data_IF_815776324167
#
_entry.id   IF_815776324167
#
_cell.length_a   1.000
_cell.length_b   1.000
_cell.length_c   1.000
_cell.angle_alpha   90.00
_cell.angle_beta   90.00
_cell.angle_gamma   90.00
#
_symmetry.space_group_name_H-M   'P 1'
#
loop_
_entity.id
_entity.type
_entity.pdbx_description
1 polymer ?
#
# COMPACT_ATOMS: atom_id res chain seq x y z
N UNK A 1 16.15 4.04 -22.93
CA UNK A 1 16.83 4.31 -21.46
C UNK A 1 16.49 3.48 -20.93
N UNK A 2 17.17 3.08 -19.84
CA UNK A 2 16.81 2.67 -18.02
C UNK A 2 16.11 3.51 -17.35
N UNK A 3 15.20 2.63 -17.27
CA UNK A 3 13.73 3.67 -16.17
C UNK A 3 14.13 3.42 -14.68
N UNK A 4 14.44 4.82 -15.07
CA UNK A 4 15.17 5.29 -13.45
C UNK A 4 14.45 5.62 -11.90
N UNK A 5 12.98 5.07 -12.39
CA UNK A 5 11.91 5.27 -11.65
C UNK A 5 12.02 4.47 -10.10
N UNK A 6 11.59 4.84 -9.05
CA UNK A 6 11.86 3.86 -7.40
C UNK A 6 11.48 2.71 -7.90
N UNK A 7 10.00 2.88 -8.24
CA UNK A 7 8.92 1.63 -8.55
C UNK A 7 9.77 1.18 -10.10
N UNK A 8 10.36 0.74 -10.95
CA UNK A 8 11.02 0.49 -11.75
C UNK A 8 12.19 -0.56 -11.20
N UNK A 9 13.36 0.42 -10.30
CA UNK A 9 14.22 0.00 -9.64
C UNK A 9 13.80 -1.15 -8.92
N UNK A 10 12.93 -0.67 -8.09
CA UNK A 10 12.35 -1.70 -6.56
C UNK A 10 11.79 -3.43 -7.75
N UNK A 11 11.12 -3.08 -8.67
CA UNK A 11 10.55 -4.45 -9.41
C UNK A 11 11.71 -4.68 -10.03
N UNK A 12 12.79 -4.24 -10.47
CA UNK A 12 14.10 -4.60 -11.14
C UNK A 12 14.66 -5.42 -10.04
N UNK A 13 14.94 -5.05 -8.48
CA UNK A 13 15.21 -5.81 -7.94
C UNK A 13 14.63 -7.24 -7.38
N UNK A 14 13.43 -7.21 -7.29
CA UNK A 14 12.66 -7.93 -7.10
C UNK A 14 12.86 -9.50 -8.35
N UNK A 15 13.03 -8.71 -9.62
CA UNK A 15 13.41 -9.67 -10.36
C UNK A 15 14.70 -10.41 -10.59
N UNK A 16 15.81 -9.52 -10.04
CA UNK A 16 16.75 -10.06 -9.49
C UNK A 16 17.03 -11.15 -8.65
N UNK A 17 16.47 -10.84 -7.78
CA UNK A 17 15.86 -11.82 -6.53
C UNK A 17 15.42 -13.02 -6.81
N UNK A 18 14.30 -13.33 -7.86
CA UNK A 18 13.90 -14.10 -8.08
C UNK A 18 14.40 -14.98 -9.22
N UNK A 19 15.33 -14.28 -9.83
CA UNK A 19 16.36 -14.79 -10.90
C UNK A 19 17.66 -15.52 -10.62
N UNK A 20 18.04 -15.61 -9.20
CA UNK A 20 18.95 -16.44 -8.52
C UNK A 20 19.90 -15.47 -8.73
N UNK A 21 19.94 -13.90 -8.98
CA UNK A 21 21.29 -13.13 -8.87
C UNK A 21 21.14 -12.26 -7.77
N UNK A 22 21.49 -12.73 -6.56
CA UNK A 22 21.62 -11.77 -5.35
C UNK A 22 22.37 -10.41 -4.98
N UNK A 23 23.56 -10.78 -5.94
CA UNK A 23 24.05 -9.53 -5.80
C UNK A 23 23.70 -8.65 -6.29
N UNK A 24 23.61 -8.54 -7.42
CA UNK A 24 23.28 -8.12 -8.51
C UNK A 24 21.79 -6.88 -7.54
N UNK A 25 20.86 -7.80 -7.22
CA UNK A 25 19.69 -7.37 -6.80
C UNK A 25 20.05 -6.01 -5.47
N UNK A 26 21.35 -6.96 -4.52
CA UNK A 26 21.70 -6.01 -3.40
C UNK A 26 22.44 -4.71 -3.86
N UNK A 27 23.12 -4.27 -5.01
CA UNK A 27 23.46 -3.71 -5.57
C UNK A 27 22.46 -2.55 -5.83
N UNK A 28 21.43 -2.70 -6.66
CA UNK A 28 20.16 -2.15 -6.70
C UNK A 28 19.60 -1.50 -5.39
N UNK A 29 19.39 -2.64 -4.56
CA UNK A 29 19.16 -2.52 -2.95
C UNK A 29 19.82 -0.89 -2.46
N UNK A 30 20.82 -0.97 -3.04
CA UNK A 30 21.76 -0.05 -1.97
C UNK A 30 21.96 1.38 -2.54
N UNK A 31 21.43 1.11 -3.87
CA UNK A 31 21.45 2.67 -4.80
C UNK A 31 20.22 3.31 -4.71
N UNK A 32 19.05 2.49 -4.39
CA UNK A 32 17.67 3.16 -3.49
C UNK A 32 18.26 3.55 -2.43
N UNK A 33 18.68 2.95 -1.32
CA UNK A 33 19.00 3.29 0.17
C UNK A 33 19.68 4.83 -0.02
N UNK A 34 21.21 4.53 -0.36
CA UNK A 34 21.25 5.81 -0.91
C UNK A 34 21.05 6.96 -1.22
N UNK A 35 19.38 6.70 -1.79
CA UNK A 35 19.01 8.13 -2.02
C UNK A 35 17.84 8.39 -1.19
N UNK A 36 17.20 7.18 -0.71
CA UNK A 36 15.98 7.34 -0.13
C UNK A 36 15.91 6.24 0.94
N UNK A 37 17.13 6.72 2.31
CA UNK A 37 17.69 5.97 3.04
C UNK A 37 16.89 5.22 3.84
N UNK A 38 14.79 5.52 3.91
CA UNK A 38 14.25 5.00 5.01
C UNK A 38 13.08 4.60 4.12
N UNK A 39 13.52 4.51 2.81
CA UNK A 39 12.76 3.32 1.65
C UNK A 39 12.13 2.11 2.48
N UNK A 40 10.95 1.81 2.88
CA UNK A 40 10.60 0.61 3.19
C UNK A 40 10.47 -0.69 2.39
N UNK A 41 10.28 -0.31 1.25
CA UNK A 41 9.97 -1.08 0.16
C UNK A 41 11.52 -1.81 -0.34
N UNK A 42 12.57 -1.41 0.12
CA UNK A 42 13.75 -1.55 -0.45
C UNK A 42 14.13 -2.08 0.60
N UNK A 43 14.40 -1.98 1.81
CA UNK A 43 14.64 -2.74 3.11
C UNK A 43 13.76 -4.13 3.30
N UNK A 44 12.54 -4.20 2.55
CA UNK A 44 11.74 -5.45 2.68
C UNK A 44 12.15 -6.85 1.36
N UNK A 45 12.68 -6.08 0.20
CA UNK A 45 13.40 -6.84 -0.57
C UNK A 45 14.64 -7.63 -0.36
N UNK A 46 15.71 -6.24 0.36
CA UNK A 46 16.72 -6.64 1.20
C UNK A 46 16.85 -8.03 1.75
N UNK A 47 15.75 -7.85 2.81
CA UNK A 47 15.73 -8.61 3.62
C UNK A 47 15.07 -10.01 3.40
N UNK A 48 14.12 -10.28 2.08
CA UNK A 48 14.15 -11.16 1.62
C UNK A 48 15.28 -11.80 1.27
N UNK A 49 16.18 -11.20 0.07
CA UNK A 49 17.40 -11.23 -0.27
C UNK A 49 18.35 -11.96 0.88
N UNK A 50 18.41 -11.35 1.96
CA UNK A 50 19.19 -12.16 2.75
C UNK A 50 18.71 -13.42 3.86
N UNK A 51 17.74 -13.38 3.24
CA UNK A 51 16.66 -15.25 4.24
C UNK A 51 16.84 -16.02 3.13
N UNK A 52 17.01 -15.46 1.46
CA UNK A 52 17.42 -17.05 0.31
C UNK A 52 18.97 -16.91 0.52
N UNK A 53 19.50 -15.71 1.14
CA UNK A 53 21.18 -16.53 1.47
C UNK A 53 21.71 -16.90 2.74
N UNK A 54 20.80 -17.61 4.05
CA UNK A 54 20.61 -17.89 4.67
C UNK A 54 21.29 -16.87 5.84
N UNK A 55 21.40 -16.14 5.81
CA UNK A 55 22.09 -14.62 6.63
C UNK A 55 20.84 -14.45 7.59
N UNK A 56 20.55 -14.99 8.77
CA UNK A 56 19.37 -14.97 9.15
C UNK A 56 19.79 -13.19 10.07
N UNK A 57 21.17 -13.22 10.49
CA UNK A 57 21.19 -12.31 11.70
C UNK A 57 21.30 -11.07 10.97
N UNK A 58 21.48 -10.74 9.45
CA UNK A 58 21.09 -9.74 8.35
C UNK A 58 19.67 -9.98 8.62
N UNK A 59 19.43 -10.67 8.06
CA UNK A 59 17.47 -10.24 7.04
C UNK A 59 16.35 -9.98 8.86
N UNK A 60 16.94 -10.74 9.55
CA UNK A 60 15.86 -10.26 11.20
C UNK A 60 16.09 -8.50 11.29
N UNK A 61 16.81 -7.77 11.39
CA UNK A 61 16.76 -6.57 11.41
C UNK A 61 15.50 -5.80 10.29
N UNK A 62 16.19 -6.18 9.13
CA UNK A 62 15.73 -5.57 8.19
C UNK A 62 14.03 -5.59 8.20
N UNK A 63 13.29 -7.59 8.68
CA UNK A 63 12.53 -7.23 8.72
C UNK A 63 11.76 -6.84 9.74
N UNK A 64 12.15 -6.24 10.74
CA UNK A 64 11.40 -5.61 12.15
C UNK A 64 11.41 -4.27 11.94
N UNK A 65 12.67 -3.84 11.28
CA UNK A 65 12.46 -2.09 10.41
C UNK A 65 11.02 -2.31 9.37
N UNK A 66 11.38 -2.79 8.73
CA UNK A 66 9.65 -3.04 7.35
C UNK A 66 8.54 -3.00 8.80
N UNK A 67 8.65 -3.89 9.76
CA UNK A 67 7.60 -4.36 10.49
C UNK A 67 7.43 -2.32 11.50
N UNK A 68 8.21 -2.13 11.78
CA UNK A 68 8.39 -0.74 12.60
C UNK A 68 7.79 0.09 12.19
N UNK A 69 7.81 0.65 10.38
CA UNK A 69 7.34 1.45 9.76
C UNK A 69 6.18 1.19 9.16
N UNK A 70 5.99 -0.42 8.45
CA UNK A 70 4.23 -0.77 7.92
C UNK A 70 4.41 -1.99 9.07
N UNK A 71 3.46 -2.15 10.53
CA UNK A 71 3.46 -3.04 11.19
C UNK A 71 2.30 -4.03 10.61
N UNK A 72 1.66 -3.83 9.00
CA UNK A 72 0.64 -4.69 8.17
C UNK A 72 1.09 -5.13 7.31
N UNK A 73 2.35 -5.18 7.23
CA UNK A 73 3.30 -5.73 5.97
C UNK A 73 3.61 -7.23 6.31
N UNK A 74 2.31 -8.16 5.73
CA UNK A 74 2.60 -9.28 5.41
C UNK A 74 4.04 -10.78 5.18
N UNK A 75 3.91 -9.65 4.21
CA UNK A 75 5.32 -10.53 3.74
C UNK A 75 6.35 -10.65 4.82
N UNK A 76 6.94 -9.48 5.35
CA UNK A 76 8.06 -9.40 6.39
C UNK A 76 7.35 -10.86 7.56
N UNK A 77 6.26 -10.41 8.07
CA UNK A 77 5.71 -11.54 9.06
C UNK A 77 5.96 -13.19 8.15
N UNK A 78 5.84 -13.31 7.17
CA UNK A 78 6.61 -14.62 6.72
C UNK A 78 7.60 -14.93 6.65
N UNK A 79 8.97 -13.79 6.13
CA UNK A 79 10.05 -14.23 6.44
C UNK A 79 11.37 -14.07 7.34
N UNK A 80 10.12 -13.40 8.98
CA UNK A 80 10.50 -13.76 10.16
C UNK A 80 9.96 -14.87 10.46
N UNK A 81 8.89 -15.41 10.34
CA UNK A 81 8.54 -16.85 10.70
C UNK A 81 9.53 -17.97 10.02
N UNK A 82 9.35 -17.94 8.71
CA UNK A 82 10.92 -18.87 7.96
C UNK A 82 12.18 -18.16 8.83
N UNK A 83 12.83 -17.50 8.99
CA UNK A 83 14.15 -17.23 9.86
C UNK A 83 13.86 -18.19 11.62
N UNK A 84 12.81 -18.12 11.99
CA UNK A 84 12.54 -18.75 13.22
C UNK A 84 12.38 -20.21 13.06
N UNK A 85 11.68 -20.79 12.11
CA UNK A 85 11.41 -21.92 11.77
C UNK A 85 12.43 -22.86 10.99
N UNK A 86 13.85 -22.16 10.44
CA UNK A 86 14.78 -22.70 10.55
C UNK A 86 15.73 -22.60 11.56
N UNK A 87 15.34 -21.82 12.87
CA UNK A 87 16.11 -21.83 13.97
C UNK A 87 15.80 -23.26 14.82
N UNK A 88 14.47 -23.80 14.14
CA UNK A 88 14.16 -24.71 15.65
C UNK A 88 12.84 -23.90 16.67
N UNK A 89 12.10 -23.13 16.23
CA UNK A 89 11.54 -22.05 17.33
C UNK A 89 10.17 -22.17 16.43
N UNK A 90 9.62 -23.19 16.44
CA UNK A 90 8.31 -23.66 15.69
C UNK A 90 7.30 -22.75 16.24
N UNK A 91 7.41 -22.24 17.68
CA UNK A 91 5.98 -21.63 18.15
C UNK A 91 6.28 -20.32 17.92
N UNK A 92 7.28 -19.46 17.95
CA UNK A 92 7.18 -18.10 17.35
C UNK A 92 7.40 -18.31 15.64
N UNK A 93 7.78 -19.25 14.94
CA UNK A 93 6.97 -18.93 13.81
C UNK A 93 5.68 -19.17 12.96
N UNK A 94 5.05 -20.19 14.38
CA UNK A 94 3.31 -20.20 14.09
C UNK A 94 3.14 -19.02 14.42
N UNK A 95 3.53 -18.49 15.67
CA UNK A 95 2.99 -16.51 15.86
C UNK A 95 2.87 -15.76 14.80
N UNK A 96 4.59 -15.90 14.75
CA UNK A 96 4.87 -14.59 12.71
C UNK A 96 3.63 -14.95 11.51
N UNK A 97 3.60 -16.49 11.69
CA UNK A 97 2.82 -16.83 10.41
C UNK A 97 0.85 -16.41 10.32
N UNK A 98 0.61 -16.79 11.65
CA UNK A 98 -1.00 -16.22 12.29
C UNK A 98 -1.28 -15.07 12.20
N UNK A 99 0.08 -14.32 12.12
CA UNK A 99 -0.15 -12.41 11.81
C UNK A 99 -0.39 -12.57 10.12
N UNK A 100 0.78 -13.01 9.60
CA UNK A 100 0.42 -12.94 8.46
C UNK A 100 -0.83 -13.69 7.68
N UNK A 101 -1.79 -14.70 8.22
CA UNK A 101 -2.89 -15.18 7.67
C UNK A 101 -3.64 -14.37 8.27
N UNK A 102 -3.69 -13.50 9.10
CA UNK A 102 -4.66 -12.50 9.60
C UNK A 102 -4.76 -11.38 8.22
N UNK A 103 -3.72 -11.05 8.18
CA UNK A 103 -3.08 -10.26 7.07
C UNK A 103 -3.90 -10.26 5.70
N UNK A 104 -3.23 -11.76 5.26
CA UNK A 104 -3.56 -11.70 4.24
C UNK A 104 -4.32 -13.21 4.02
N UNK A 105 -5.33 -13.50 4.25
CA UNK A 105 -6.16 -14.81 4.23
C UNK A 105 -6.50 -15.78 3.27
N UNK A 106 -5.74 -14.81 2.19
CA UNK A 106 -6.60 -15.26 0.69
C UNK A 106 -4.94 -16.00 -0.19
N UNK A 107 -3.82 -15.53 0.99
CA UNK A 107 -2.77 -16.49 0.54
C UNK A 107 -3.00 -17.61 0.89
N UNK A 108 -2.87 -18.73 -0.25
CA UNK A 108 -2.24 -20.21 -0.31
C UNK A 108 -1.17 -20.23 0.91
N UNK A 109 -0.06 -19.65 0.26
CA UNK A 109 1.16 -20.64 0.69
C UNK A 109 1.48 -19.92 2.31
N UNK A 110 1.14 -18.80 2.59
CA UNK A 110 0.52 -19.00 4.28
C UNK A 110 -0.20 -19.18 4.92
N UNK A 111 -0.97 -20.03 4.14
CA UNK A 111 -2.31 -21.08 4.72
C UNK A 111 -1.12 -22.54 5.29
N UNK A 112 -0.99 -22.88 3.87
CA UNK A 112 -0.27 -24.59 3.93
C UNK A 112 1.04 -24.22 4.84
N UNK A 113 1.91 -23.34 4.98
CA UNK A 113 2.37 -23.25 5.90
C UNK A 113 2.41 -23.16 7.00
N UNK A 114 1.58 -22.59 7.51
CA UNK A 114 0.99 -22.84 8.52
C UNK A 114 0.23 -23.93 8.93
N UNK A 115 -0.69 -24.73 8.38
CA UNK A 115 -1.06 -25.75 8.36
C UNK A 115 0.53 -26.95 8.69
N UNK A 116 1.03 -26.67 8.12
CA UNK A 116 2.66 -27.61 8.21
C UNK A 116 2.81 -27.76 9.43
N UNK A 117 3.19 -26.49 9.69
CA UNK A 117 4.09 -26.06 11.14
C UNK A 117 3.54 -26.34 12.03
N UNK A 118 1.70 -26.39 12.60
CA UNK A 118 1.02 -27.05 13.43
C UNK A 118 0.95 -28.16 13.56
N UNK A 119 0.69 -28.80 12.62
CA UNK A 119 0.95 -30.20 12.27
C UNK A 119 2.12 -30.84 13.02
N UNK A 120 3.21 -30.32 12.32
CA UNK A 120 4.61 -30.69 13.20
C UNK A 120 4.73 -30.35 14.68
N UNK A 121 4.11 -29.41 15.08
CA UNK A 121 4.17 -28.88 16.81
C UNK A 121 2.90 -29.82 17.43
N UNK A 122 2.27 -29.92 16.84
CA UNK A 122 0.85 -31.14 17.68
C UNK A 122 0.93 -32.37 17.43
N UNK A 123 1.24 -33.02 16.38
CA UNK A 123 1.62 -34.24 15.86
C UNK A 123 0.19 -34.84 15.00
N UNK A 124 -0.59 -34.09 15.39
CA UNK A 124 -1.76 -34.39 14.68
C UNK A 124 -2.15 -33.42 13.13
N UNK A 125 -2.76 -33.93 12.37
CA UNK A 125 -3.77 -33.20 11.13
C UNK A 125 -3.79 -32.24 11.64
N UNK A 126 -3.81 -30.53 11.48
CA UNK A 126 -4.77 -29.42 12.05
C UNK A 126 -6.60 -29.58 11.36
N UNK A 127 -7.24 -29.65 13.05
CA UNK A 127 -8.26 -29.06 12.82
C UNK A 127 -9.00 -27.87 11.96
N UNK A 128 -8.30 -27.18 10.97
CA UNK A 128 -8.76 -25.87 10.38
C UNK A 128 -8.04 -24.99 11.18
N UNK A 129 -7.78 -23.59 11.03
CA UNK A 129 -6.78 -22.69 11.31
C UNK A 129 -8.29 -21.88 12.11
N UNK A 130 -7.53 -22.05 13.60
CA UNK A 130 -8.93 -21.09 14.51
C UNK A 130 -8.94 -19.43 13.75
N UNK A 131 -10.28 -19.15 13.89
CA UNK A 131 -10.48 -17.81 13.43
C UNK A 131 -10.36 -16.72 14.81
N UNK A 132 -9.42 -15.96 14.49
CA UNK A 132 -8.97 -15.48 15.88
C UNK A 132 -9.97 -14.19 15.73
N UNK A 133 -9.78 -13.29 17.09
CA UNK A 133 -11.25 -12.36 17.08
C UNK A 133 -10.26 -10.96 16.41
N UNK A 134 -8.67 -11.35 16.07
CA UNK A 134 -7.88 -10.32 14.90
C UNK A 134 -8.26 -10.32 13.98
N UNK A 135 -8.29 -11.70 13.07
CA UNK A 135 -9.16 -12.17 11.62
C UNK A 135 -10.40 -11.50 11.87
N UNK A 136 -11.66 -11.79 12.31
CA UNK A 136 -12.76 -11.48 12.65
C UNK A 136 -12.55 -9.79 12.28
N UNK A 137 -12.14 -9.15 12.87
CA UNK A 137 -11.87 -7.95 13.03
C UNK A 137 -11.30 -7.45 11.61
N UNK A 138 -10.21 -8.35 10.79
CA UNK A 138 -9.52 -8.06 9.64
C UNK A 138 -10.73 -7.97 8.67
N UNK A 139 -11.48 -8.99 9.05
CA UNK A 139 -12.45 -9.07 8.02
C UNK A 139 -14.01 -8.07 8.33
N UNK A 140 -13.92 -7.32 9.20
CA UNK A 140 -14.95 -6.30 9.14
C UNK A 140 -14.59 -5.02 8.87
N UNK A 141 -12.98 -5.04 9.12
CA UNK A 141 -12.14 -3.89 7.86
C UNK A 141 -12.14 -3.87 6.75
N UNK A 142 -12.66 -5.28 5.92
CA UNK A 142 -12.73 -5.21 4.50
C UNK A 142 -14.07 -4.89 4.50
N UNK A 143 -15.15 -5.47 5.05
CA UNK A 143 -16.34 -5.49 4.86
C UNK A 143 -16.47 -3.56 5.24
N UNK A 144 -16.23 -2.89 5.73
CA UNK A 144 -16.31 -1.31 5.74
C UNK A 144 -16.76 -1.21 7.55
N UNK A 145 -17.23 -2.53 7.39
CA UNK A 145 -17.55 -2.34 9.06
C UNK A 145 -16.65 -1.44 10.51
N UNK A 146 -15.90 -0.31 10.05
CA UNK A 146 -15.10 0.45 10.46
C UNK A 146 -15.33 0.68 11.62
N UNK A 147 -16.89 1.10 12.54
CA UNK A 147 -17.20 1.71 14.12
C UNK A 147 -16.82 0.50 14.73
N UNK A 148 -17.94 -0.90 14.16
CA UNK A 148 -17.59 -2.17 14.64
C UNK A 148 -16.40 -2.57 15.46
N UNK A 149 -15.46 -2.78 14.15
CA UNK A 149 -14.23 -3.10 14.17
C UNK A 149 -13.64 -2.03 14.93
N UNK A 150 -13.34 -0.66 15.22
CA UNK A 150 -12.51 -0.37 16.22
C UNK A 150 -13.04 -0.14 17.73
N UNK A 151 -14.44 -0.64 18.01
CA UNK A 151 -14.59 -0.87 18.68
C UNK A 151 -14.10 -2.18 19.31
N UNK A 152 -14.38 -3.26 18.66
CA UNK A 152 -13.41 -4.60 19.17
C UNK A 152 -12.11 -4.16 19.24
N UNK A 153 -11.03 -3.69 18.37
CA UNK A 153 -9.50 -3.25 18.57
C UNK A 153 -9.52 -2.37 19.69
N UNK A 154 -10.50 -1.29 20.20
CA UNK A 154 -9.66 -1.05 20.97
C UNK A 154 -9.78 -1.79 22.71
N UNK A 155 -10.59 -3.06 22.49
CA UNK A 155 -10.70 -4.00 23.69
C UNK A 155 -9.30 -4.61 23.21
N UNK A 156 -9.37 -5.27 22.26
CA UNK A 156 -7.46 -6.35 21.79
C UNK A 156 -6.45 -5.60 21.92
N UNK A 157 -6.15 -4.35 21.73
CA UNK A 157 -4.97 -3.74 21.92
C UNK A 157 -4.71 -3.38 23.71
N UNK A 158 -6.00 -3.47 24.44
CA UNK A 158 -5.77 -3.52 25.85
C UNK A 158 -5.16 -4.73 26.23
N UNK A 159 -5.84 -5.95 25.72
CA UNK A 159 -5.52 -7.37 25.61
C UNK A 159 -3.91 -7.52 25.46
N UNK A 160 -3.48 -6.94 24.52
CA UNK A 160 -2.18 -7.69 23.50
C UNK A 160 -1.76 -5.94 23.11
N UNK A 161 -1.07 -5.67 24.29
CA UNK A 161 -0.47 -3.98 23.51
C UNK A 161 0.55 -4.13 22.70
N UNK A 162 1.39 -5.41 22.65
CA UNK A 162 2.63 -5.65 21.82
C UNK A 162 2.05 -6.05 20.50
N UNK A 163 0.74 -5.59 20.49
CA UNK A 163 0.66 -5.91 18.35
C UNK A 163 0.58 -4.56 18.00
N UNK A 164 1.64 -3.95 17.26
CA UNK A 164 1.46 -3.12 17.01
C UNK A 164 0.68 -2.72 15.12
N UNK A 165 0.34 -3.64 15.18
CA UNK A 165 -0.59 -4.09 13.44
C UNK A 165 -2.15 -3.97 13.75
N UNK A 166 -2.51 -4.26 15.12
CA UNK A 166 -3.80 -3.84 15.78
C UNK A 166 -4.01 -3.01 15.64
N UNK A 167 -2.87 -1.87 16.77
CA UNK A 167 -3.07 -0.18 16.96
C UNK A 167 -2.94 0.26 15.91
N UNK A 168 -2.10 0.07 15.02
CA UNK A 168 -2.29 0.53 13.40
C UNK A 168 -3.99 0.62 12.55
N UNK A 169 -4.49 -0.90 12.63
CA UNK A 169 -5.55 -1.06 12.53
C UNK A 169 -6.48 -0.40 13.02
N UNK A 170 -6.48 -0.13 14.09
CA UNK A 170 -7.32 0.77 15.04
C UNK A 170 -7.26 2.13 14.98
N UNK A 171 -6.22 2.77 14.56
CA UNK A 171 -6.14 4.11 14.01
C UNK A 171 -6.50 4.23 13.11
N UNK A 172 -6.46 3.01 11.96
CA UNK A 172 -7.36 3.52 10.41
C UNK A 172 -8.66 3.39 10.64
N UNK A 173 -9.24 2.28 11.66
CA UNK A 173 -10.77 2.17 11.68
C UNK A 173 -11.53 3.35 12.16
N UNK A 174 -10.60 3.86 13.42
CA UNK A 174 -11.15 5.16 14.37
C UNK A 174 -11.13 6.12 13.04
N UNK A 175 -10.00 6.65 12.38
CA UNK A 175 -10.34 7.62 11.44
C UNK A 175 -11.11 7.47 9.55
N UNK A 176 -11.59 6.35 9.72
CA UNK A 176 -12.64 5.75 8.93
C UNK A 176 -14.26 6.04 9.40
N UNK A 177 -14.17 5.46 10.83
CA UNK A 177 -15.71 5.81 11.01
C UNK A 177 -15.74 7.38 12.03
N UNK A 178 -14.84 8.05 11.19
CA UNK A 178 -14.76 9.52 11.71
C UNK A 178 -14.56 10.03 13.46
N UNK A 179 -13.94 9.17 13.88
CA UNK A 179 -13.60 9.36 15.67
C UNK A 179 -12.35 9.90 15.59
N UNK A 180 -12.11 11.07 14.90
CA UNK A 180 -10.63 11.96 14.64
C UNK A 180 -10.16 11.95 15.52
N UNK A 181 -10.62 12.50 16.86
CA UNK A 181 -10.01 12.65 18.34
C UNK A 181 -9.36 11.80 18.95
N UNK A 182 -9.95 10.17 18.69
CA UNK A 182 -9.29 9.23 19.40
C UNK A 182 -8.61 8.74 18.15
N UNK A 183 -8.43 8.94 16.89
CA UNK A 183 -7.34 8.61 16.16
C UNK A 183 -6.08 9.02 16.54
N UNK A 184 -6.53 10.81 16.56
CA UNK A 184 -5.30 11.25 16.59
C UNK A 184 -4.48 11.04 18.25
N UNK A 185 -5.25 11.05 19.04
CA UNK A 185 -4.59 10.53 20.18
C UNK A 185 -3.80 9.15 20.20
N UNK A 186 -4.26 8.01 19.84
CA UNK A 186 -3.72 6.24 19.33
C UNK A 186 -3.02 6.41 18.70
N UNK A 187 -2.66 7.70 17.15
CA UNK A 187 -1.66 7.66 16.57
C UNK A 187 -0.68 8.60 17.22
N UNK A 188 -0.74 9.24 17.90
CA UNK A 188 0.08 10.01 18.76
C UNK A 188 0.89 8.61 19.93
N UNK A 189 0.27 7.92 20.42
CA UNK A 189 0.90 7.10 21.37
C UNK A 189 1.64 6.18 20.36
N UNK A 190 1.16 5.65 19.17
CA UNK A 190 1.64 4.56 18.35
C UNK A 190 3.33 5.11 17.78
N UNK A 191 3.14 6.59 17.42
CA UNK A 191 4.17 7.30 16.93
C UNK A 191 5.28 7.79 18.33
N UNK A 192 4.81 7.98 19.62
CA UNK A 192 5.77 8.04 20.72
C UNK A 192 7.04 6.46 20.44
N UNK A 193 6.70 5.20 20.25
CA UNK A 193 6.90 4.27 20.60
C UNK A 193 7.75 3.92 19.02
N UNK A 194 7.01 4.13 17.23
CA UNK A 194 7.39 3.48 16.26
C UNK A 194 6.94 5.05 15.28
N UNK A 195 7.96 5.90 15.70
CA UNK A 195 8.48 7.37 15.12
C UNK A 195 7.94 7.16 13.64
N UNK A 196 8.13 6.07 13.01
CA UNK A 196 8.00 5.91 11.64
C UNK A 196 6.91 5.18 10.94
N UNK A 197 6.09 4.80 11.82
CA UNK A 197 4.81 4.17 11.52
C UNK A 197 4.49 5.18 10.56
N UNK A 198 4.13 4.35 8.93
CA UNK A 198 3.63 5.02 7.85
C UNK A 198 2.41 5.46 8.00
N UNK A 199 1.27 4.68 8.26
CA UNK A 199 -0.14 4.90 8.70
C UNK A 199 -0.83 5.78 9.70
N UNK A 200 -0.06 5.39 10.84
CA UNK A 200 -0.07 6.65 11.99
C UNK A 200 0.71 7.85 11.48
N UNK A 201 1.43 8.16 10.79
CA UNK A 201 2.43 9.72 10.24
C UNK A 201 0.87 10.05 9.37
N UNK A 202 0.64 9.21 8.36
CA UNK A 202 -0.40 9.87 7.64
C UNK A 202 -2.20 10.16 7.83
N UNK A 203 -2.26 9.51 8.86
CA UNK A 203 -3.74 9.55 9.32
C UNK A 203 -3.80 10.68 10.94
N UNK A 204 -2.34 10.90 11.56
CA UNK A 204 -2.19 11.79 12.33
C UNK A 204 -2.39 13.32 11.35
N UNK A 205 -1.05 13.44 10.17
CA UNK A 205 -1.01 14.51 9.69
C UNK A 205 -2.57 14.86 8.98
N UNK A 206 -3.28 14.01 8.57
CA UNK A 206 -4.30 13.92 7.81
C UNK A 206 -5.08 14.98 8.97
N UNK A 207 -5.35 14.49 10.26
CA UNK A 207 -6.82 15.18 11.53
C UNK A 207 -6.00 16.43 11.32
N UNK A 208 -4.36 16.58 11.90
CA UNK A 208 -4.00 18.07 12.16
C UNK A 208 -4.04 19.18 11.28
N UNK A 209 -4.19 18.81 9.94
CA UNK A 209 -4.12 19.26 8.48
C UNK A 209 -5.24 20.27 8.77
N UNK A 210 -5.15 21.57 7.99
CA UNK A 210 -6.04 22.74 8.46
C UNK A 210 -6.77 23.21 9.90
N UNK A 211 -6.15 22.53 11.04
CA UNK A 211 -6.15 22.75 12.41
C UNK A 211 -5.04 23.80 12.62
N UNK A 212 -4.85 24.27 14.13
CA UNK A 212 -3.46 24.85 15.17
C UNK A 212 -2.42 24.13 14.57
N UNK A 213 -2.66 23.38 14.57
CA UNK A 213 -1.36 22.51 14.43
C UNK A 213 -0.48 22.00 13.23
N UNK A 214 -0.96 23.50 12.20
CA UNK A 214 -0.88 22.57 10.88
C UNK A 214 0.97 22.38 10.56
N UNK A 215 1.68 22.82 11.20
CA UNK A 215 3.62 22.74 11.12
C UNK A 215 3.70 21.72 11.37
N UNK A 216 2.87 21.34 12.54
CA UNK A 216 3.41 20.03 13.54
C UNK A 216 2.84 18.32 11.71
N UNK A 217 1.71 18.77 11.41
CA UNK A 217 0.79 18.17 10.76
C UNK A 217 1.82 17.38 9.16
N UNK A 218 2.65 19.28 8.70
CA UNK A 218 3.75 18.87 7.50
C UNK A 218 4.94 18.23 8.34
N UNK A 219 5.34 18.15 9.65
CA UNK A 219 6.14 17.49 10.03
C UNK A 219 6.29 15.68 10.05
N UNK A 220 4.85 15.31 10.58
CA UNK A 220 4.63 13.77 10.37
C UNK A 220 4.47 13.30 8.84
N UNK A 221 3.85 14.23 7.82
CA UNK A 221 3.75 13.95 6.52
C UNK A 221 5.06 13.83 6.02
N UNK A 222 5.97 14.92 6.27
CA UNK A 222 7.15 14.67 5.67
C UNK A 222 7.60 13.21 6.18
N UNK A 223 7.53 12.81 7.49
CA UNK A 223 8.17 11.43 7.97
C UNK A 223 7.57 10.56 6.65
N UNK A 224 6.05 10.38 6.83
CA UNK A 224 5.34 9.32 6.20
C UNK A 224 6.27 9.40 4.01
N UNK A 225 6.07 10.66 3.61
CA UNK A 225 7.06 10.57 2.66
C UNK A 225 8.22 10.10 2.33
N UNK A 226 9.59 10.51 3.48
CA UNK A 226 10.57 9.92 3.46
C UNK A 226 10.59 7.99 3.57
N UNK A 227 9.28 7.53 4.19
CA UNK A 227 9.17 6.34 3.74
C UNK A 227 8.65 5.55 2.98
N UNK A 228 7.84 6.52 2.09
CA UNK A 228 6.95 6.48 1.23
C UNK A 228 7.02 7.47 0.18
N UNK A 229 8.28 7.53 -0.73
CA UNK A 229 8.64 9.07 -1.54
C UNK A 229 7.44 8.61 -2.76
N UNK A 230 6.91 7.77 -3.20
CA UNK A 230 6.09 7.86 -4.37
C UNK A 230 4.81 8.10 -4.00
N UNK A 231 4.25 8.34 -2.65
CA UNK A 231 2.98 7.98 -1.60
C UNK A 231 2.08 7.24 -2.01
N UNK A 232 2.57 5.94 -2.44
CA UNK A 232 1.28 5.14 -2.69
C UNK A 232 0.76 5.00 -2.10
N UNK A 233 0.53 4.50 -0.37
CA UNK A 233 0.16 4.27 0.73
C UNK A 233 -1.13 5.44 1.26
N UNK A 234 -0.67 6.32 0.86
CA UNK A 234 -1.29 8.28 0.95
C UNK A 234 -2.03 7.83 0.08
N UNK A 235 -1.85 7.51 -1.19
CA UNK A 235 -3.10 7.51 -2.28
C UNK A 235 -4.06 6.51 -2.00
N UNK A 236 -3.28 5.12 -1.41
CA UNK A 236 -4.40 4.36 -0.89
C UNK A 236 -5.11 4.21 0.07
N UNK A 237 -4.84 5.28 0.93
CA UNK A 237 -5.73 5.70 2.31
C UNK A 237 -6.83 6.51 2.20
N UNK A 238 -6.64 7.52 1.21
CA UNK A 238 -7.32 8.59 1.46
C UNK A 238 -8.02 9.02 -0.23
N UNK A 239 -7.26 8.37 -1.08
CA UNK A 239 -7.40 8.56 -2.78
C UNK A 239 -7.43 10.33 -3.48
N UNK A 240 -8.22 10.61 -3.57
CA UNK A 240 -8.37 12.31 -3.86
C UNK A 240 -7.93 13.00 -2.70
N UNK A 241 -8.58 12.89 -1.98
CA UNK A 241 -8.31 13.23 -0.60
C UNK A 241 -7.07 13.16 -0.29
N UNK A 242 -6.21 12.64 -0.55
CA UNK A 242 -4.79 12.61 0.01
C UNK A 242 -4.13 14.10 0.33
N UNK A 243 -3.29 14.33 1.54
CA UNK A 243 -2.59 15.23 1.72
C UNK A 243 -1.33 15.14 1.27
N UNK A 244 -0.76 14.29 0.37
CA UNK A 244 0.33 13.69 -0.01
C UNK A 244 -0.21 13.84 -1.53
N UNK A 245 0.50 14.27 -2.91
CA UNK A 245 -0.19 14.27 -4.10
C UNK A 245 0.70 12.67 -4.74
N UNK A 246 -0.02 12.16 -5.86
CA UNK A 246 1.00 11.35 -6.51
C UNK A 246 2.19 11.85 -6.99
N UNK A 247 3.16 11.05 -6.68
CA UNK A 247 4.93 11.39 -7.44
C UNK A 247 5.36 10.19 -7.27
N UNK A 248 6.61 10.59 -8.41
CA UNK A 248 7.09 9.26 -8.89
C UNK A 248 8.76 10.07 -8.51
N UNK A 249 9.29 9.21 -7.51
CA UNK A 249 10.65 9.53 -7.63
C UNK A 249 11.53 8.72 -8.38
N UNK A 250 12.93 9.43 -8.78
CA UNK A 250 13.72 9.05 -9.69
C UNK A 250 14.54 9.11 -8.54
N UNK A 251 15.40 7.70 -9.05
CA UNK A 251 17.15 7.60 -8.84
C UNK A 251 18.28 8.35 -9.98
N UNK A 252 19.51 9.00 -9.60
CA UNK A 252 20.11 10.24 -10.10
C UNK A 252 20.87 8.77 -11.24
N UNK A 253 21.03 9.44 -12.22
CA UNK A 253 21.57 8.79 -13.08
C UNK A 253 22.99 8.69 -13.02
N UNK A 254 23.95 7.34 -13.04
CA UNK A 254 24.92 6.85 -12.92
C UNK A 254 25.39 6.39 -14.54
N UNK A 255 27.06 6.72 -14.84
CA UNK A 255 27.50 6.37 -16.19
C UNK A 255 27.04 4.77 -16.40
N UNK A 256 27.05 3.63 -15.31
CA UNK A 256 26.66 2.50 -15.92
C UNK A 256 24.95 2.20 -16.35
N UNK A 257 24.18 3.40 -15.75
CA UNK A 257 22.73 3.44 -16.54
C UNK A 257 23.14 3.62 -18.14
N UNK A 258 24.05 4.17 -18.86
CA UNK A 258 23.84 4.36 -19.92
C UNK A 258 23.84 3.21 -21.17
N UNK A 259 22.66 2.99 -22.17
CA UNK A 259 23.00 1.85 -22.60
C UNK A 259 24.22 1.35 -23.08
N UNK A 260 24.70 0.23 -23.76
CA UNK A 260 25.69 -0.15 -23.98
C UNK A 260 26.09 0.19 -25.46
N UNK A 261 26.76 0.94 -25.86
CA UNK A 261 27.16 0.97 -27.15
C UNK A 261 26.93 -0.01 -28.15
N UNK A 262 25.59 -0.55 -28.10
CA UNK A 262 25.36 -1.60 -29.87
C UNK A 262 24.99 -0.85 -30.34
N UNK A 263 26.05 -0.36 -31.17
CA UNK A 263 25.66 0.37 -32.73
C UNK A 263 26.51 0.02 -33.30
N UNK A 264 26.04 -1.39 -33.90
CA UNK A 264 26.49 -1.55 -35.02
C UNK A 264 26.38 -0.76 -36.34
N UNK A 265 27.53 0.69 -36.50
CA UNK A 265 27.55 1.27 -37.45
C UNK A 265 28.44 0.05 -38.57
N UNK A 266 27.14 -0.48 -39.40
CA UNK A 266 28.34 -1.20 -40.53
C UNK A 266 27.73 0.24 -41.29
N UNK A 267 29.09 0.64 -41.62
CA UNK A 267 29.87 1.68 -42.52
C UNK A 267 29.41 0.84 -43.69
N UNK A 268 28.43 0.56 -44.56
CA UNK A 268 28.62 0.10 -45.96
C UNK A 268 28.67 1.65 -46.61
N UNK A 269 29.88 2.24 -47.23
CA UNK A 269 30.29 2.75 -48.60
C UNK A 269 31.69 2.44 -48.74
N UNK A 270 31.44 1.67 -49.90
CA UNK A 270 32.45 1.31 -51.13
C UNK A 270 32.83 2.88 -51.94
N UNK A 271 33.98 2.95 -51.53
CA UNK A 271 34.88 3.13 -52.84
C UNK A 271 35.97 3.82 -53.30
N UNK A 272 36.68 2.88 -53.59
CA UNK A 272 37.95 3.15 -54.15
C UNK A 272 39.02 4.05 -53.99
N UNK A 273 40.27 3.50 -53.60
CA UNK A 273 41.61 4.62 -53.45
C UNK A 273 42.87 4.33 -53.40
N UNK A 274 43.53 3.66 -53.75
CA UNK A 274 45.07 3.86 -53.78
C UNK A 274 45.99 3.81 -52.69
N UNK A 275 47.03 3.16 -52.72
CA UNK A 275 48.33 2.76 -52.18
C UNK A 275 48.75 2.78 -50.67
N UNK A 276 48.98 1.85 -50.21
CA UNK A 276 50.17 0.93 -49.96
C UNK A 276 51.09 1.38 -48.17
N UNK A 277 50.80 0.07 -47.95
CA UNK A 277 52.07 -0.89 -46.89
C UNK A 277 51.43 -1.64 -46.17
N UNK A 278 51.53 -2.64 -45.79
CA UNK A 278 51.53 -3.74 -44.97
C UNK A 278 53.44 -3.84 -44.38
N UNK A 279 53.33 -4.92 -43.15
CA UNK A 279 53.06 -5.48 -42.37
C UNK A 279 53.25 -5.62 -41.06
N UNK A 280 52.12 -6.58 -40.44
CA UNK A 280 53.06 -6.66 -38.80
C UNK A 280 52.35 -6.08 -37.56
N UNK A 281 51.65 -6.47 -37.13
CA UNK A 281 51.00 -8.11 -36.48
C UNK A 281 51.03 -8.47 -35.17
N UNK A 282 49.88 -8.19 -34.19
CA UNK A 282 49.22 -8.90 -33.38
C UNK A 282 48.22 -8.90 -33.08
N UNK A 283 47.56 -10.26 -33.53
CA UNK A 283 46.48 -11.17 -32.54
C UNK A 283 47.12 -10.68 -30.43
N UNK A 284 45.76 -10.12 -30.26
CA UNK A 284 45.92 -10.02 -28.65
C UNK A 284 44.74 -11.15 -28.39
N UNK A 285 44.84 -11.94 -28.13
CA UNK A 285 43.39 -12.46 -27.63
C UNK A 285 42.49 -12.35 -26.52
N UNK A 286 41.50 -12.74 -26.27
CA UNK A 286 40.66 -12.51 -25.12
C UNK A 286 41.35 -11.90 -24.08
N UNK A 287 40.51 -10.25 -23.58
CA UNK A 287 40.44 -9.33 -22.51
C UNK A 287 38.89 -9.77 -22.44
N UNK A 288 38.99 -10.50 -21.27
CA UNK A 288 37.73 -10.45 -20.51
C UNK A 288 37.50 -8.82 -20.84
N UNK A 289 36.38 -7.97 -21.31
CA UNK A 289 36.42 -6.85 -20.58
C UNK A 289 35.97 -6.38 -18.75
N UNK A 290 37.35 -5.68 -18.76
CA UNK A 290 37.56 -5.30 -17.44
C UNK A 290 36.36 -4.71 -16.89
N UNK A 291 34.98 -4.75 -15.77
CA UNK A 291 34.44 -4.42 -14.87
C UNK A 291 35.25 -2.83 -14.72
N UNK A 292 34.82 -1.23 -15.05
CA UNK A 292 35.94 -0.28 -14.48
C UNK A 292 36.04 -0.53 -13.02
N UNK A 293 36.84 -0.45 -12.59
CA UNK A 293 38.02 -0.91 -11.60
C UNK A 293 37.70 0.38 -10.35
N UNK A 294 36.77 1.22 -10.73
CA UNK A 294 36.21 2.59 -9.50
C UNK A 294 35.41 2.23 -8.88
N UNK A 295 34.43 1.28 -9.01
CA UNK A 295 33.42 0.97 -7.51
C UNK A 295 34.01 -0.39 -6.78
N UNK A 296 34.88 -0.53 -6.51
CA UNK A 296 35.66 -1.26 -5.82
C UNK A 296 36.15 -0.55 -4.71
N UNK A 297 35.74 -0.46 -3.29
CA UNK A 297 35.77 -1.31 -1.89
C UNK A 297 34.33 -0.40 -1.39
N UNK A 298 33.61 -1.33 -0.97
CA UNK A 298 32.49 -1.29 0.07
C UNK A 298 32.20 -3.06 0.45
N UNK A 299 32.89 -3.63 1.20
CA UNK A 299 32.54 -5.21 1.01
C UNK A 299 31.14 -4.39 1.80
N UNK A 300 30.19 -6.20 1.59
CA UNK A 300 29.11 -6.40 2.33
C UNK A 300 29.39 -5.22 4.17
N UNK A 301 30.07 -5.53 4.46
CA UNK A 301 30.78 -4.99 6.15
C UNK A 301 30.17 -3.20 5.60
N UNK A 302 30.77 -2.70 4.70
CA UNK A 302 30.72 -1.20 4.85
C UNK A 302 29.67 -0.95 3.99
N UNK A 303 28.39 -1.91 3.69
CA UNK A 303 27.22 -1.49 2.95
C UNK A 303 26.50 -1.79 4.85
N UNK A 304 27.05 -2.69 5.22
CA UNK A 304 25.94 -2.38 6.68
C UNK A 304 26.85 -1.30 7.93
N UNK A 305 27.69 -0.83 7.63
CA UNK A 305 28.41 0.20 8.18
C UNK A 305 27.74 1.59 7.87
N UNK A 306 27.28 1.54 6.43
CA UNK A 306 26.86 3.03 6.10
C UNK A 306 25.38 2.67 6.52
N UNK A 307 24.86 1.30 6.19
CA UNK A 307 23.40 1.04 6.61
C UNK A 307 23.32 1.52 8.70
N UNK A 308 24.07 0.86 9.34
CA UNK A 308 24.60 1.39 11.17
C UNK A 308 24.69 2.89 11.39
N UNK A 309 24.85 3.58 10.16
CA UNK A 309 25.41 4.94 10.67
C UNK A 309 24.14 5.95 10.06
N UNK A 310 23.39 5.35 9.20
CA UNK A 310 21.84 5.71 8.84
C UNK A 310 21.01 5.17 9.78
N UNK A 311 21.44 4.24 11.18
CA UNK A 311 20.70 3.40 11.66
C UNK A 311 19.73 4.21 12.64
N UNK A 312 20.07 5.36 12.84
CA UNK A 312 18.96 6.34 14.19
C UNK A 312 17.51 6.14 14.35
N UNK A 313 16.83 5.25 13.49
CA UNK A 313 15.43 4.86 13.13
C UNK A 313 15.34 3.86 13.87
N UNK A 314 15.79 3.15 15.13
CA UNK A 314 15.54 1.28 15.61
C UNK A 314 14.29 1.77 16.60
N UNK A 315 13.19 1.35 15.88
CA UNK A 315 12.11 0.35 16.49
C UNK A 315 12.08 -0.37 16.49
N UNK A 316 12.23 -0.96 18.18
CA UNK A 316 12.28 -2.60 18.50
C UNK A 316 10.78 -3.17 18.10
N UNK A 317 10.16 -3.95 17.60
CA UNK A 317 8.97 -4.01 17.42
C UNK A 317 9.10 -5.58 17.83
N UNK A 318 8.73 -5.79 19.42
CA UNK A 318 9.11 -6.80 20.17
C UNK A 318 8.83 -8.47 19.76
N UNK A 319 9.59 -9.30 20.26
CA UNK A 319 9.88 -10.82 19.71
C UNK A 319 8.53 -10.93 20.21
N UNK A 320 8.04 -12.05 20.02
CA UNK A 320 6.83 -12.94 20.10
C UNK A 320 6.81 -13.72 21.49
N UNK A 321 6.48 -13.49 22.39
CA UNK A 321 6.28 -14.14 23.86
C UNK A 321 7.22 -15.20 23.97
N UNK A 322 8.01 -15.07 24.44
CA UNK A 322 8.90 -16.24 24.61
C UNK A 322 7.93 -17.20 25.87
N UNK A 323 7.59 -18.08 25.91
CA UNK A 323 6.68 -19.51 26.32
C UNK A 323 7.51 -21.02 26.58
N UNK A 324 8.14 -20.48 26.98
CA UNK A 324 9.21 -21.43 27.94
C UNK A 324 7.55 -22.45 28.71
N UNK A 325 7.43 -23.81 28.36
CA UNK A 325 6.41 -24.31 29.34
C UNK A 325 6.87 -24.50 30.48
N UNK A 326 6.76 -23.64 31.93
CA UNK A 326 6.88 -24.13 32.70
C UNK A 326 5.95 -25.52 33.25
N UNK A 327 6.54 -26.57 33.48
CA UNK A 327 5.74 -27.76 33.76
C UNK A 327 4.80 -27.86 35.17
N UNK A 328 3.92 -27.99 34.20
CA UNK A 328 2.86 -28.15 34.80
C UNK A 328 2.19 -28.79 36.50
N UNK A 329 2.48 -27.80 37.83
CA UNK A 329 2.54 -28.77 38.85
C UNK A 329 0.69 -28.75 39.21
N UNK A 330 0.24 -29.82 38.79
CA UNK A 330 -1.40 -30.22 39.24
C UNK A 330 -1.75 -29.87 40.44
N UNK A 331 -2.54 -28.62 41.03
CA UNK A 331 -3.31 -28.32 42.13
C UNK A 331 -4.87 -29.16 41.29
N UNK A 332 -5.22 -30.44 42.04
CA UNK A 332 -6.34 -30.79 42.84
C UNK A 332 -6.92 -29.59 44.01
N UNK A 333 -8.24 -29.37 42.88
CA UNK A 333 -9.05 -28.52 44.40
C UNK A 333 -10.22 -29.60 44.46
N UNK A 334 -10.96 -29.75 45.34
CA UNK A 334 -12.06 -30.44 45.39
C UNK A 334 -13.19 -29.84 45.86
N UNK A 335 -14.78 -29.85 45.42
CA UNK A 335 -15.75 -29.18 45.63
C UNK A 335 -16.43 -29.76 47.15
N UNK A 336 -16.99 -28.57 47.20
CA UNK A 336 -17.86 -28.84 48.23
C UNK A 336 -19.36 -27.74 48.43
N UNK A 337 -20.38 -27.85 48.33
CA UNK A 337 -21.80 -26.62 48.52
C UNK A 337 -21.54 -25.74 49.41
N UNK A 338 -22.42 -24.61 49.32
CA UNK A 338 -23.40 -24.75 50.20
C UNK A 338 -23.49 -22.97 50.11
N UNK A 339 -24.75 -22.43 49.87
CA UNK A 339 -25.98 -21.14 49.75
C UNK A 339 -26.22 -20.32 50.84
N UNK A 340 -26.15 -18.93 50.43
CA UNK A 340 -27.49 -18.06 50.36
C UNK A 340 -27.45 -17.34 49.58
N UNK A 341 -28.98 -17.14 49.14
CA UNK A 341 -29.49 -16.40 48.51
C UNK A 341 -29.81 -14.68 49.77
N UNK A 342 -29.98 -13.50 48.93
CA UNK A 342 -31.01 -12.80 47.98
C UNK A 342 -30.68 -11.29 47.94
N UNK A 343 -31.82 -10.62 47.37
CA UNK A 343 -31.80 -9.84 45.93
C UNK A 343 -31.43 -8.66 45.72
N UNK A 344 -31.80 -8.00 44.20
CA UNK A 344 -31.63 -6.83 44.09
C UNK A 344 -31.97 -5.74 44.04
N UNK A 345 -31.49 -4.52 44.16
CA UNK A 345 -32.49 -2.99 44.72
C UNK A 345 -32.28 -2.48 43.46
N UNK A 346 -33.21 -1.43 43.12
CA UNK A 346 -33.88 -0.86 41.66
C UNK A 346 -33.19 0.68 41.47
N UNK A 347 -33.41 0.46 40.08
CA UNK A 347 -33.27 2.09 39.74
C UNK A 347 -34.35 3.54 40.23
N UNK A 348 -33.19 4.17 40.25
CA UNK A 348 -33.46 5.28 41.10
C UNK A 348 -33.46 6.63 39.94
N UNK A 349 -34.80 6.89 39.48
CA UNK A 349 -35.06 8.73 38.89
C UNK A 349 -34.55 9.69 39.56
N UNK A 350 -34.62 10.71 39.09
CA UNK A 350 -34.51 12.18 39.43
C UNK A 350 -35.53 12.48 39.03
N UNK A 351 -36.43 13.80 39.70
CA UNK A 351 -37.73 14.41 39.46
C UNK A 351 -38.00 15.58 38.42
N UNK A 352 -38.65 15.81 38.11
CA UNK A 352 -38.87 16.77 37.37
C UNK A 352 -40.36 18.31 37.94
N UNK A 353 -39.30 19.46 37.76
CA UNK A 353 -40.27 20.55 37.80
C UNK A 353 -39.29 21.65 37.68
N UNK A 354 -40.30 23.22 36.54
CA UNK A 354 -41.22 22.83 35.82
C UNK A 354 -41.29 24.16 34.83
N UNK A 355 -41.62 24.47 33.66
CA UNK A 355 -42.44 25.69 33.49
C UNK A 355 -41.29 26.96 32.76
N UNK A 356 -40.45 26.41 31.37
CA UNK A 356 -41.12 27.41 30.17
C UNK A 356 -40.90 26.74 28.89
N UNK A 357 -42.14 27.52 28.61
CA UNK A 357 -43.02 27.71 26.64
C UNK A 357 -41.91 28.32 25.82
N UNK A 358 -42.14 27.94 25.05
CA UNK A 358 -40.77 28.76 24.05
C UNK A 358 -40.93 29.82 22.96
N UNK A 359 -39.86 30.98 23.66
CA UNK A 359 -39.63 31.34 22.76
C UNK A 359 -39.04 31.30 21.23
N UNK A 360 -40.00 31.70 20.28
CA UNK A 360 -39.32 31.95 18.94
C UNK A 360 -38.04 32.87 18.60
N UNK A 361 -36.77 32.51 17.99
CA UNK A 361 -35.61 32.97 17.65
C UNK A 361 -34.68 31.96 16.57
N UNK A 362 -34.28 32.79 15.71
CA UNK A 362 -34.69 32.44 14.66
C UNK A 362 -34.05 31.35 13.36
N UNK A 363 -34.83 30.60 12.72
CA UNK A 363 -34.30 29.76 11.67
C UNK A 363 -33.02 30.82 10.77
N UNK A 364 -31.60 29.62 11.41
CA UNK A 364 -30.51 30.89 10.43
C UNK A 364 -31.02 29.99 9.55
N UNK A 365 -31.40 30.69 8.58
CA UNK A 365 -30.69 30.72 7.01
C UNK A 365 -29.48 30.33 6.46
N UNK A 366 -29.33 28.45 6.41
CA UNK A 366 -27.95 28.46 5.60
C UNK A 366 -27.69 29.30 4.50
N UNK A 367 -26.72 30.32 4.67
CA UNK A 367 -26.48 30.74 3.59
C UNK A 367 -25.65 29.55 2.74
N UNK A 368 -25.78 29.95 1.33
CA UNK A 368 -25.66 28.88 0.27
C UNK A 368 -24.01 29.36 0.27
N UNK A 369 -23.43 28.40 0.71
CA UNK A 369 -22.01 27.64 0.04
C UNK A 369 -21.56 27.72 -1.13
N UNK A 370 -21.10 28.89 -1.88
CA UNK A 370 -21.29 29.01 -3.54
C UNK A 370 -19.70 28.10 -3.34
N UNK A 371 -20.00 26.79 -2.97
CA UNK A 371 -18.79 26.17 -3.69
C UNK A 371 -19.35 25.16 -4.84
N UNK A 372 -19.15 25.89 -5.90
CA UNK A 372 -19.35 24.57 -7.16
C UNK A 372 -18.86 23.53 -7.12
N UNK A 373 -20.00 22.95 -6.88
CA UNK A 373 -19.85 21.05 -6.79
C UNK A 373 -18.26 21.19 -8.26
N UNK A 374 -17.49 19.54 -8.13
CA UNK A 374 -16.70 19.23 -9.36
C UNK A 374 -17.33 19.16 -10.48
N UNK A 375 -18.70 18.89 -10.66
CA UNK A 375 -19.99 18.72 -11.19
C UNK A 375 -20.03 19.56 -12.21
N UNK A 376 -20.58 21.12 -11.58
CA UNK A 376 -20.70 22.49 -12.01
C UNK A 376 -19.54 22.94 -12.14
N UNK A 377 -18.36 23.15 -11.75
CA UNK A 377 -17.46 23.19 -12.66
C UNK A 377 -16.79 22.67 -14.10
N UNK A 378 -16.93 21.24 -13.88
CA UNK A 378 -16.69 20.89 -15.11
C UNK A 378 -17.58 21.10 -16.43
N UNK A 379 -18.95 21.02 -15.68
CA UNK A 379 -20.18 21.24 -16.75
C UNK A 379 -19.91 22.39 -17.20
N UNK A 380 -19.63 23.83 -16.35
CA UNK A 380 -19.34 24.81 -16.92
C UNK A 380 -18.39 25.18 -17.90
N UNK A 381 -16.89 24.08 -17.81
CA UNK A 381 -15.86 24.15 -18.75
C UNK A 381 -16.68 24.00 -20.05
N UNK A 382 -16.86 22.79 -20.07
CA UNK A 382 -17.72 21.94 -21.46
C UNK A 382 -18.90 22.61 -21.86
N UNK A 383 -19.21 23.63 -21.25
CA UNK A 383 -20.27 24.68 -22.04
C UNK A 383 -19.40 25.68 -22.51
N UNK A 384 -18.39 26.09 -21.82
CA UNK A 384 -17.41 27.33 -22.49
C UNK A 384 -16.59 26.69 -23.05
N UNK A 385 -15.90 25.11 -23.79
CA UNK A 385 -15.31 24.67 -24.69
C UNK A 385 -16.09 23.36 -24.99
N UNK A 386 -16.95 23.75 -26.37
CA UNK A 386 -17.57 22.58 -26.73
C UNK A 386 -17.47 21.47 -27.52
N UNK A 387 -16.01 21.84 -27.88
CA UNK A 387 -14.85 20.80 -28.69
C UNK A 387 -14.35 20.27 -28.23
N UNK A 388 -14.05 20.67 -26.70
CA UNK A 388 -13.48 19.59 -26.06
C UNK A 388 -13.95 18.24 -25.87
N UNK A 389 -13.83 17.46 -26.74
CA UNK A 389 -14.35 16.17 -26.97
C UNK A 389 -13.63 15.40 -25.29
N UNK A 390 -12.52 14.99 -24.87
CA UNK A 390 -11.99 14.56 -23.62
C UNK A 390 -12.84 15.08 -22.53
N UNK A 391 -13.12 16.53 -22.16
CA UNK A 391 -13.73 17.12 -21.33
C UNK A 391 -14.91 16.80 -20.91
N UNK A 392 -15.64 16.58 -22.27
CA UNK A 392 -17.04 16.29 -22.17
C UNK A 392 -17.42 14.44 -21.60
N UNK A 393 -16.18 13.43 -22.00
CA UNK A 393 -16.03 12.20 -21.84
C UNK A 393 -15.79 12.18 -20.36
N UNK A 394 -14.38 13.06 -19.43
CA UNK A 394 -14.67 13.67 -18.07
C UNK A 394 -16.07 13.77 -17.64
N UNK A 395 -16.56 14.63 -17.77
CA UNK A 395 -18.20 15.16 -17.65
C UNK A 395 -19.23 14.00 -17.52
N UNK A 396 -19.55 13.04 -18.63
CA UNK A 396 -19.88 12.05 -18.40
C UNK A 396 -20.02 10.96 -17.58
N UNK A 397 -18.39 10.31 -17.54
CA UNK A 397 -18.08 9.82 -16.69
C UNK A 397 -18.21 10.26 -14.63
N UNK A 398 -18.51 11.35 -14.44
CA UNK A 398 -18.75 12.17 -13.31
C UNK A 398 -20.29 11.70 -13.00
N UNK A 399 -20.94 12.28 -13.90
CA UNK A 399 -22.51 11.89 -14.19
C UNK A 399 -22.83 10.70 -13.57
N UNK A 400 -22.29 9.39 -14.24
CA UNK A 400 -22.33 7.76 -14.07
C UNK A 400 -21.90 7.98 -12.62
N UNK A 401 -21.09 8.39 -12.44
CA UNK A 401 -20.30 8.36 -10.78
C UNK A 401 -21.14 8.08 -9.94
N UNK A 402 -21.77 9.62 -9.88
CA UNK A 402 -22.83 9.76 -8.83
C UNK A 402 -24.06 9.33 -9.29
N UNK A 403 -24.24 8.64 -10.59
CA UNK A 403 -25.47 7.91 -10.49
C UNK A 403 -26.43 8.59 -11.17
N UNK A 404 -25.99 9.71 -11.72
CA UNK A 404 -27.13 10.63 -12.70
C UNK A 404 -27.01 9.73 -14.17
N UNK A 405 -27.72 8.70 -14.63
CA UNK A 405 -27.85 8.24 -15.71
C UNK A 405 -28.01 8.58 -17.03
N UNK A 406 -29.38 9.59 -16.57
CA UNK A 406 -29.73 10.31 -17.65
C UNK A 406 -29.08 11.80 -18.06
N UNK A 407 -28.35 12.68 -17.20
CA UNK A 407 -27.30 13.50 -17.77
C UNK A 407 -25.86 12.60 -18.51
N UNK A 408 -25.79 11.57 -18.02
CA UNK A 408 -24.66 10.83 -18.33
C UNK A 408 -24.67 10.39 -20.14
N UNK A 409 -25.78 9.74 -20.37
CA UNK A 409 -25.83 9.41 -21.32
C UNK A 409 -26.41 10.46 -22.43
N UNK A 410 -26.91 11.22 -21.89
CA UNK A 410 -27.15 13.12 -22.64
C UNK A 410 -25.82 12.84 -23.45
N UNK A 411 -24.59 13.16 -22.26
CA UNK A 411 -23.48 13.40 -22.54
C UNK A 411 -22.81 12.33 -23.79
N UNK A 412 -22.86 11.56 -23.15
CA UNK A 412 -22.44 10.64 -24.39
C UNK A 412 -22.87 10.13 -25.84
N UNK A 413 -24.14 10.83 -25.76
CA UNK A 413 -25.54 10.50 -27.07
C UNK A 413 -24.45 12.04 -27.89
N UNK A 414 -24.16 13.15 -26.99
CA UNK A 414 -23.36 13.93 -27.97
C UNK A 414 -22.07 13.58 -28.28
N UNK A 415 -20.79 12.69 -27.70
CA UNK A 415 -19.86 12.52 -27.98
C UNK A 415 -20.00 11.45 -29.15
N UNK A 416 -20.85 10.29 -28.99
CA UNK A 416 -21.52 9.57 -30.12
C UNK A 416 -21.60 10.66 -31.84
N UNK A 417 -22.12 11.54 -31.79
CA UNK A 417 -22.68 12.75 -32.47
C UNK A 417 -21.09 13.24 -33.22
N UNK A 418 -20.09 13.77 -32.37
CA UNK A 418 -19.26 14.81 -32.68
C UNK A 418 -18.10 14.29 -33.03
N UNK A 419 -17.28 13.07 -32.53
CA UNK A 419 -16.01 12.60 -32.76
C UNK A 419 -15.92 11.48 -33.17
N UNK A 420 -14.88 10.69 -33.36
CA UNK A 420 -14.04 9.72 -34.15
C UNK A 420 -13.31 9.34 -33.13
N UNK A 421 -12.36 9.92 -32.42
CA UNK A 421 -10.83 10.22 -31.20
C UNK A 421 -11.59 9.21 -30.36
N UNK A 422 -12.59 9.99 -29.71
CA UNK A 422 -13.12 9.47 -28.39
C UNK A 422 -14.29 8.50 -28.52
N UNK A 423 -14.91 7.77 -29.63
CA UNK A 423 -15.79 6.76 -29.65
C UNK A 423 -15.87 5.57 -29.52
N UNK A 424 -14.12 4.88 -29.27
CA UNK A 424 -13.69 3.76 -28.48
C UNK A 424 -14.28 3.83 -27.06
N UNK A 425 -13.56 4.33 -26.67
CA UNK A 425 -14.04 4.92 -25.19
C UNK A 425 -15.24 5.18 -24.68
N UNK A 426 -15.88 5.38 -25.51
CA UNK A 426 -17.54 5.76 -25.19
C UNK A 426 -18.21 4.55 -25.37
N UNK A 427 -17.80 3.52 -26.44
CA UNK A 427 -18.42 2.04 -26.77
C UNK A 427 -18.61 1.15 -25.61
N UNK A 428 -17.04 1.11 -24.94
CA UNK A 428 -16.40 0.27 -23.80
C UNK A 428 -17.14 0.85 -22.56
N UNK A 429 -17.46 2.55 -22.26
CA UNK A 429 -18.62 2.63 -21.22
C UNK A 429 -19.50 2.25 -21.02
N UNK A 430 -20.40 2.21 -22.48
CA UNK A 430 -21.47 1.99 -22.37
C UNK A 430 -21.86 0.64 -22.82
N UNK A 431 -21.18 -0.43 -22.96
CA UNK A 431 -20.80 -1.77 -22.75
C UNK A 431 -21.05 -2.18 -21.36
N UNK A 432 -20.18 -1.46 -20.64
CA UNK A 432 -20.27 -1.58 -19.05
C UNK A 432 -21.30 -1.45 -18.17
N UNK A 433 -22.28 0.12 -18.92
CA UNK A 433 -23.36 0.39 -18.24
C UNK A 433 -24.37 -0.63 -18.62
N UNK A 434 -24.36 -0.97 -19.97
CA UNK A 434 -25.20 -2.29 -20.10
C UNK A 434 -25.45 -3.53 -19.72
N UNK A 435 -24.01 -3.82 -19.04
CA UNK A 435 -23.93 -4.77 -18.45
C UNK A 435 -24.61 -5.19 -17.36
N UNK A 436 -24.35 -3.79 -16.68
CA UNK A 436 -25.16 -3.50 -14.74
C UNK A 436 -26.77 -2.93 -14.73
N UNK A 437 -27.05 -2.28 -15.77
CA UNK A 437 -28.46 -1.61 -16.08
C UNK A 437 -29.29 -2.61 -17.49
N UNK A 438 -29.47 -3.61 -17.27
CA UNK A 438 -30.09 -4.89 -17.99
C UNK A 438 -31.53 -3.79 -18.52
N UNK A 439 -31.64 -3.90 -19.94
CA UNK A 439 -33.34 -3.81 -19.90
C UNK A 439 -33.38 -2.23 -20.18
N UNK A 440 -32.81 -1.03 -19.90
CA UNK A 440 -32.70 0.13 -20.54
C UNK A 440 -32.55 0.50 -21.73
N UNK A 441 -33.95 0.81 -22.82
CA UNK A 441 -34.05 0.91 -24.09
C UNK A 441 -33.06 1.72 -24.67
N UNK A 442 -33.28 2.89 -23.92
CA UNK A 442 -32.10 4.44 -24.32
C UNK A 442 -30.70 3.70 -24.19
N UNK A 443 -30.07 2.95 -23.02
CA UNK A 443 -28.80 2.58 -23.67
C UNK A 443 -28.63 1.77 -24.87
N UNK A 444 -29.26 1.01 -25.36
CA UNK A 444 -29.21 -0.16 -25.71
C UNK A 444 -29.28 0.45 -27.35
N UNK A 445 -30.39 1.32 -27.29
CA UNK A 445 -30.27 2.61 -29.04
C UNK A 445 -29.16 3.30 -29.01
N UNK A 446 -28.56 3.54 -28.33
CA UNK A 446 -27.37 4.76 -27.99
C UNK A 446 -25.84 3.52 -28.48
N UNK A 447 -25.94 2.52 -27.72
CA UNK A 447 -25.21 1.52 -27.88
C UNK A 447 -24.69 1.16 -29.03
N UNK A 448 -25.84 1.03 -29.71
CA UNK A 448 -26.12 0.65 -31.30
C UNK A 448 -25.57 1.47 -32.24
N UNK A 449 -26.24 2.36 -32.24
CA UNK A 449 -25.92 3.56 -32.82
C UNK A 449 -24.28 4.26 -32.74
N UNK A 450 -23.48 3.54 -31.43
CA UNK A 450 -22.32 3.99 -31.21
C UNK A 450 -21.17 3.08 -32.19
N UNK A 451 -21.59 1.90 -31.97
CA UNK A 451 -21.33 0.62 -33.13
C UNK A 451 -21.01 0.86 -34.22
N UNK A 452 -22.37 1.18 -34.88
CA UNK A 452 -22.56 1.67 -36.31
C UNK A 452 -22.15 2.10 -36.46
N UNK A 453 -21.55 3.79 -36.03
CA UNK A 453 -20.59 4.84 -36.32
C UNK A 453 -19.00 4.38 -36.44
N UNK A 454 -18.78 3.77 -35.59
CA UNK A 454 -17.38 3.13 -35.04
C UNK A 454 -16.93 2.57 -36.07
N UNK A 455 -17.99 1.41 -36.78
CA UNK A 455 -17.58 0.50 -37.90
C UNK A 455 -17.76 1.27 -39.54
N UNK A 456 -18.15 2.75 -39.31
CA UNK A 456 -18.24 3.82 -40.42
C UNK A 456 -16.93 4.61 -40.47
N UNK A 457 -16.35 4.65 -39.51
CA UNK A 457 -14.96 5.40 -39.58
C UNK A 457 -13.74 5.55 -40.32
N UNK A 458 -13.78 6.44 -40.95
CA UNK A 458 -12.77 6.70 -42.43
C UNK A 458 -11.43 6.33 -42.71
N UNK A 459 -10.43 5.60 -43.27
CA UNK A 459 -9.55 5.17 -43.12
C UNK A 459 -8.51 6.75 -42.90
N UNK A 460 -7.88 6.18 -41.85
CA UNK A 460 -6.59 7.29 -41.91
C UNK A 460 -5.81 7.20 -42.04
N UNK A 461 -5.35 8.51 -43.07
CA UNK A 461 -4.37 8.61 -44.19
C UNK A 461 -3.32 9.24 -43.64
N UNK A 462 -2.01 8.54 -43.88
CA UNK A 462 -0.82 8.31 -42.59
C UNK A 462 0.02 9.47 -42.99
N UNK A 463 0.74 10.13 -41.83
CA UNK A 463 1.46 11.48 -41.76
C UNK A 463 2.37 11.29 -41.42
#
# INVERSE_FOLDING_TARGET
MADLTLRSQCEEARRLARSGNPLASIGVCRRILTTFPKHVGAYGILAHIMLQLGEHEQALPLYQRVLSADPEFAPAYVGVAAIHEERGLLDEAIWYLERAFELSPGDQDIHLRLDVLRAERDGKASQGLPLTRAWLVRTWMRGQLHARAADELAALTVDEPQRYDLRVALVEALWRSRRYARAATEAQTLLAELPYCLKANLVLGQVWLGSDRDEEARVVLRRAQAIDPDNVTAQALFGHRSPLPPRVARLPFQDGDAPSPDVPYHLDDADEGSAGHGPAGRIIEGRASVVPENAADTSPEALWDALRSALSWRGTVTSAPTTQPAPAEAQEVPAEDTSTADPPAQAVEPPAAEGATPGEAPSMEEAPSDGLSLIDVRRRFVEEHPDDYPARLDLARRYRDVGNLAAALEQYGRLVMDDYGTLPAVVDDLEKLNRIYLHTPALETLLARARLRESLKPPQRPS
#
